data_IF_143270105991
#
_entry.id   IF_143270105991
#
_cell.length_a   1.000
_cell.length_b   1.000
_cell.length_c   1.000
_cell.angle_alpha   90.00
_cell.angle_beta   90.00
_cell.angle_gamma   90.00
#
_symmetry.space_group_name_H-M   'P 1'
#
loop_
_entity.id
_entity.type
_entity.pdbx_description
1 polymer ?
#
# COMPACT_ATOMS: atom_id res chain seq x y z
N UNK A 1 15.69 -2.79 -14.12
CA UNK A 1 14.12 -2.84 -14.08
C UNK A 1 13.78 -1.60 -14.03
N UNK A 2 12.59 -1.20 -14.40
CA UNK A 2 12.33 0.40 -14.30
C UNK A 2 11.35 0.89 -12.28
N UNK A 3 12.12 1.44 -12.34
CA UNK A 3 11.82 1.90 -10.84
C UNK A 3 10.36 2.23 -10.48
N UNK A 4 9.86 2.95 -11.61
CA UNK A 4 8.10 2.95 -11.66
C UNK A 4 7.63 1.29 -11.76
N UNK A 5 7.49 0.45 -12.64
CA UNK A 5 7.36 -0.42 -12.87
C UNK A 5 7.47 -1.23 -11.66
N UNK A 6 8.74 -1.28 -10.33
CA UNK A 6 9.07 -1.88 -9.09
C UNK A 6 7.79 -1.32 -8.14
N UNK A 7 7.43 -0.12 -7.97
CA UNK A 7 6.92 0.96 -6.94
C UNK A 7 5.25 0.22 -7.51
N UNK A 8 5.27 0.19 -8.94
CA UNK A 8 3.69 -0.41 -9.00
C UNK A 8 2.87 -2.04 -9.35
N UNK A 9 4.36 -2.72 -9.25
CA UNK A 9 3.93 -3.92 -8.75
C UNK A 9 4.00 -4.21 -7.30
N UNK A 10 4.67 -3.29 -6.50
CA UNK A 10 4.26 -3.80 -4.85
C UNK A 10 3.09 -3.00 -5.00
N UNK A 11 2.61 -1.66 -5.25
CA UNK A 11 1.22 -1.44 -5.13
C UNK A 11 0.18 -2.39 -5.30
N UNK A 12 0.35 -3.18 -6.28
CA UNK A 12 -0.65 -4.15 -7.03
C UNK A 12 -0.44 -5.71 -6.26
N UNK A 13 0.99 -5.82 -4.97
CA UNK A 13 0.65 -6.79 -4.04
C UNK A 13 -0.17 -6.09 -2.69
N UNK A 14 0.27 -5.10 -2.43
CA UNK A 14 -0.54 -4.73 -1.15
C UNK A 14 -2.06 -4.40 -0.90
N UNK A 15 -2.34 -3.93 -2.75
CA UNK A 15 -4.15 -4.07 -2.78
C UNK A 15 -4.60 -5.54 -2.94
N UNK A 16 -3.61 -6.51 -3.55
CA UNK A 16 -4.34 -8.15 -3.24
C UNK A 16 -4.42 -8.40 -1.51
N UNK A 17 -3.13 -8.03 -0.79
CA UNK A 17 -3.50 -8.17 0.81
C UNK A 17 -4.59 -7.32 1.38
N UNK A 18 -4.68 -6.23 1.06
CA UNK A 18 -5.76 -5.36 2.06
C UNK A 18 -7.32 -6.24 1.40
N UNK A 19 -7.26 -6.32 0.36
CA UNK A 19 -8.86 -7.48 -0.10
C UNK A 19 -9.13 -8.16 0.17
N UNK A 20 -7.81 -9.26 1.02
CA UNK A 20 -8.36 -10.24 2.04
C UNK A 20 -8.39 -10.47 3.73
N UNK A 21 -8.58 -8.78 3.84
CA UNK A 21 -8.57 -8.20 5.60
C UNK A 21 -9.89 -7.75 5.60
N UNK A 22 -10.49 -7.88 6.82
CA UNK A 22 -11.78 -7.27 7.21
C UNK A 22 -11.04 -5.71 7.74
N UNK A 23 -12.13 -4.95 6.52
CA UNK A 23 -11.75 -3.13 6.92
C UNK A 23 -12.76 -2.66 8.38
N UNK A 24 -13.71 -3.48 8.77
CA UNK A 24 -13.78 -3.06 9.87
C UNK A 24 -13.70 -3.52 11.13
N UNK A 25 -12.18 -4.54 11.09
CA UNK A 25 -11.52 -4.75 12.15
C UNK A 25 -11.00 -3.84 13.16
N UNK A 26 -11.45 -3.48 14.56
CA UNK A 26 -11.23 -2.46 15.37
C UNK A 26 -9.84 -2.04 15.08
N UNK A 27 -9.59 -0.94 15.57
CA UNK A 27 -8.46 -0.48 15.39
C UNK A 27 -7.47 -0.94 16.71
N UNK A 28 -7.76 -1.64 17.89
CA UNK A 28 -7.46 -1.66 18.63
C UNK A 28 -6.86 -3.50 18.69
N UNK A 29 -7.82 -4.02 18.10
CA UNK A 29 -7.38 -5.47 17.68
C UNK A 29 -5.85 -5.72 16.75
N UNK A 30 -5.38 -6.79 16.54
CA UNK A 30 -4.31 -6.78 16.02
C UNK A 30 -4.76 -7.04 14.11
N UNK A 31 -5.93 -7.67 13.88
CA UNK A 31 -6.16 -7.54 12.77
C UNK A 31 -6.24 -5.99 11.89
N UNK A 32 -7.15 -5.34 12.63
CA UNK A 32 -7.34 -3.82 12.60
C UNK A 32 -5.75 -2.65 12.58
N UNK A 33 -5.10 -3.08 13.34
CA UNK A 33 -3.62 -2.55 13.52
C UNK A 33 -3.12 -2.92 12.17
N UNK A 34 -2.93 -4.37 11.18
CA UNK A 34 -2.11 -4.66 10.09
C UNK A 34 -2.89 -4.58 9.07
N UNK A 35 -4.21 -3.95 9.59
CA UNK A 35 -5.10 -3.08 7.94
C UNK A 35 -4.67 -1.94 8.05
N UNK A 36 -4.24 -1.14 8.92
CA UNK A 36 -3.89 -0.10 9.13
C UNK A 36 -2.14 0.50 8.29
N UNK A 37 -1.44 -0.79 8.75
CA UNK A 37 -0.22 -1.03 8.75
C UNK A 37 0.09 -0.84 6.79
N UNK A 38 -1.16 -2.27 6.56
CA UNK A 38 -1.37 -2.15 4.87
C UNK A 38 -1.36 -1.03 4.40
N UNK A 39 -2.50 -0.24 4.59
CA UNK A 39 -2.95 1.08 4.38
C UNK A 39 -1.56 2.08 4.25
N UNK A 40 -1.19 2.17 5.31
CA UNK A 40 0.23 3.24 5.39
C UNK A 40 1.40 2.98 4.42
N UNK A 41 1.48 1.58 4.04
CA UNK A 41 2.36 1.09 3.23
C UNK A 41 1.65 1.52 1.87
N UNK A 42 0.46 1.43 1.41
CA UNK A 42 0.22 1.99 0.03
C UNK A 42 0.18 3.27 -0.39
N UNK A 43 -0.71 3.87 1.19
CA UNK A 43 -0.52 5.68 0.68
C UNK A 43 1.35 5.66 0.48
N UNK A 44 2.11 5.77 1.30
CA UNK A 44 3.87 6.10 0.59
C UNK A 44 4.07 5.47 -0.31
N UNK A 45 3.63 4.01 -1.15
CA UNK A 45 4.29 4.03 -2.00
C UNK A 45 3.20 4.94 -3.27
N UNK A 46 2.12 4.96 -3.35
CA UNK A 46 1.33 6.31 -3.89
C UNK A 46 2.12 7.43 -4.01
N UNK A 47 3.00 7.81 -2.60
CA UNK A 47 3.54 8.82 -3.09
C UNK A 47 4.97 8.80 -3.80
N UNK A 48 5.56 7.73 -3.56
CA UNK A 48 6.64 7.60 -3.97
C UNK A 48 6.32 7.55 -5.76
N UNK A 49 5.10 7.20 -6.13
CA UNK A 49 5.04 6.89 -7.48
C UNK A 49 4.29 8.42 -8.18
N UNK A 50 3.84 8.89 -7.23
CA UNK A 50 3.98 10.44 -7.79
C UNK A 50 5.19 11.30 -7.86
N UNK A 51 6.28 11.13 -7.01
CA UNK A 51 7.66 11.74 -6.89
C UNK A 51 7.76 11.07 -8.21
N UNK A 52 8.22 10.08 -8.77
CA UNK A 52 8.58 9.86 -9.71
C UNK A 52 8.25 9.86 -11.28
N UNK A 53 6.91 10.11 -11.06
CA UNK A 53 6.25 10.41 -12.42
C UNK A 53 6.59 12.32 -12.40
N UNK A 54 6.74 12.50 -11.37
CA UNK A 54 6.72 14.59 -11.48
C UNK A 54 8.52 14.69 -11.77
N UNK A 55 9.44 13.79 -11.28
CA UNK A 55 10.84 13.80 -11.89
C UNK A 55 11.37 13.49 -13.45
N UNK A 56 10.22 13.50 -13.92
CA UNK A 56 10.40 12.70 -15.35
C UNK A 56 9.29 14.14 -16.42
#
# INVERSE_FOLDING_TARGET
MNRLQTLRKQKQFWLSVIRTMDKNAPMYTEEGMQYARVLTKLVLIELEIQKEKAAR
#
